data_IF_067042527867
#
_entry.id   IF_067042527867
#
_cell.length_a   1.000
_cell.length_b   1.000
_cell.length_c   1.000
_cell.angle_alpha   90.00
_cell.angle_beta   90.00
_cell.angle_gamma   90.00
#
_symmetry.space_group_name_H-M   'P 1'
#
loop_
_entity.id
_entity.type
_entity.pdbx_description
1 polymer ?
#
# COMPACT_ATOMS: atom_id res chain seq x y z
N UNK A 1 5.38 -10.13 -2.52
CA UNK A 1 6.61 -10.20 -1.81
C UNK A 1 6.45 -8.89 -0.43
N UNK A 2 6.88 -9.23 0.62
CA UNK A 2 6.62 -8.49 1.92
C UNK A 2 8.01 -8.89 2.95
N UNK A 3 7.76 -7.71 3.73
CA UNK A 3 8.94 -8.11 4.69
C UNK A 3 8.48 -9.41 5.95
N UNK A 4 9.36 -10.38 5.74
CA UNK A 4 9.08 -11.63 6.80
C UNK A 4 8.51 -11.39 8.16
N UNK A 5 7.59 -11.44 8.97
CA UNK A 5 6.67 -11.71 9.72
C UNK A 5 7.74 -11.39 11.14
N UNK A 6 8.25 -13.07 11.33
CA UNK A 6 9.25 -13.01 12.18
C UNK A 6 10.63 -11.66 12.34
N UNK A 7 10.70 -10.89 11.19
CA UNK A 7 12.10 -9.82 11.15
C UNK A 7 10.82 -8.34 11.20
N UNK A 8 9.73 -8.36 11.81
CA UNK A 8 9.27 -6.87 12.21
C UNK A 8 7.89 -6.93 11.08
N UNK A 9 7.50 -7.71 10.09
CA UNK A 9 6.15 -7.93 9.20
C UNK A 9 5.16 -7.89 9.77
N UNK A 10 4.04 -7.45 8.84
CA UNK A 10 2.46 -7.51 9.31
C UNK A 10 1.92 -8.91 8.60
N UNK A 11 0.87 -9.44 9.69
CA UNK A 11 0.10 -10.78 8.90
C UNK A 11 -0.13 -10.59 7.16
N UNK A 12 -0.51 -9.15 7.17
CA UNK A 12 -1.59 -9.09 6.18
C UNK A 12 -0.35 -8.92 5.01
N UNK A 13 1.27 -9.05 4.84
CA UNK A 13 1.80 -8.79 3.76
C UNK A 13 1.98 -10.27 3.38
N UNK A 14 1.21 -11.15 3.56
CA UNK A 14 1.54 -12.76 2.70
C UNK A 14 1.81 -13.56 4.19
N UNK A 15 1.13 -13.07 5.14
CA UNK A 15 1.13 -14.38 6.09
C UNK A 15 0.39 -15.54 5.99
N UNK A 16 0.69 -16.90 6.01
CA UNK A 16 0.42 -18.19 5.76
C UNK A 16 -1.45 -18.19 6.52
N UNK A 17 -1.32 -17.51 7.30
CA UNK A 17 -2.64 -17.80 8.33
C UNK A 17 -4.17 -16.15 8.39
N UNK A 18 -3.20 -15.85 6.78
CA UNK A 18 -3.89 -14.48 6.38
C UNK A 18 -4.31 -14.94 4.58
N UNK A 19 -5.75 -14.17 4.91
CA UNK A 19 -6.18 -14.17 3.29
C UNK A 19 -5.25 -13.82 2.43
N UNK A 20 -4.34 -12.94 2.44
CA UNK A 20 -2.94 -12.51 1.56
C UNK A 20 -2.00 -13.74 1.22
N UNK A 21 -1.95 -14.42 2.25
CA UNK A 21 -1.32 -15.67 2.18
C UNK A 21 -2.25 -16.86 1.35
N UNK A 22 -3.07 -16.98 2.17
CA UNK A 22 -4.19 -17.86 1.00
C UNK A 22 -4.49 -17.81 -0.20
N UNK A 23 -4.49 -16.46 -0.55
CA UNK A 23 -5.15 -16.26 -2.26
C UNK A 23 -3.97 -15.92 -2.91
N UNK A 24 -2.59 -15.66 -2.53
CA UNK A 24 -1.82 -15.34 -3.20
C UNK A 24 -0.35 -16.29 -2.83
N UNK A 25 0.64 -16.47 -3.55
CA UNK A 25 2.04 -16.72 -3.14
C UNK A 25 2.51 -15.92 -2.36
N UNK A 26 2.96 -15.95 -1.34
CA UNK A 26 4.09 -15.17 -1.02
C UNK A 26 5.35 -15.63 -1.21
N UNK A 27 6.15 -14.34 -1.17
CA UNK A 27 7.82 -14.68 -1.05
C UNK A 27 7.67 -13.86 -0.13
N UNK A 28 8.95 -13.97 0.55
CA UNK A 28 9.35 -12.81 1.85
C UNK A 28 11.22 -11.91 1.25
N UNK A 29 11.15 -11.16 2.02
CA UNK A 29 12.74 -10.77 1.89
C UNK A 29 12.52 -10.50 3.71
N UNK A 30 14.45 -10.56 4.01
CA UNK A 30 14.97 -10.23 5.03
C UNK A 30 15.26 -8.92 5.47
N UNK A 31 15.59 -9.14 7.03
CA UNK A 31 16.58 -7.95 7.78
C UNK A 31 17.82 -8.87 7.54
N UNK A 32 18.82 -7.79 7.42
CA UNK A 32 20.42 -8.38 7.25
C UNK A 32 20.35 -8.27 8.75
N UNK A 33 20.92 -9.99 9.20
CA UNK A 33 21.87 -10.14 10.47
C UNK A 33 22.24 -9.45 11.14
N UNK A 34 23.58 -8.65 10.63
CA UNK A 34 24.47 -7.87 11.11
C UNK A 34 23.94 -6.63 11.63
N UNK A 35 22.98 -5.87 10.40
CA UNK A 35 23.02 -4.05 10.94
C UNK A 35 21.51 -4.08 11.07
N UNK A 36 20.44 -5.15 11.34
CA UNK A 36 19.66 -5.07 11.36
C UNK A 36 18.40 -4.33 10.57
N UNK A 37 19.18 -4.05 9.82
CA UNK A 37 18.44 -3.39 8.67
C UNK A 37 17.50 -4.28 7.27
N UNK A 38 16.58 -3.76 6.87
CA UNK A 38 16.08 -4.17 5.50
C UNK A 38 17.52 -4.66 4.69
N UNK A 39 17.94 -5.59 4.04
CA UNK A 39 18.45 -6.49 3.37
C UNK A 39 18.07 -5.98 1.90
N UNK A 40 18.09 -4.68 1.13
CA UNK A 40 17.88 -4.23 0.00
C UNK A 40 18.38 -5.18 -1.23
N UNK A 41 19.93 -5.35 -1.02
CA UNK A 41 20.68 -6.27 -2.00
C UNK A 41 19.94 -7.78 -1.92
N UNK A 42 19.50 -8.41 -0.64
CA UNK A 42 18.56 -9.28 -0.95
C UNK A 42 17.31 -9.60 -1.32
N UNK A 43 16.86 -8.92 -0.92
CA UNK A 43 15.08 -8.25 -1.62
C UNK A 43 15.15 -8.11 -3.05
N UNK A 44 16.05 -7.58 -3.85
CA UNK A 44 16.75 -7.37 -4.93
C UNK A 44 16.41 -8.43 -5.92
N UNK A 45 17.61 -9.52 -5.34
CA UNK A 45 18.18 -11.04 -5.52
C UNK A 45 16.83 -11.48 -5.87
N UNK A 46 15.72 -11.46 -4.55
CA UNK A 46 14.52 -12.16 -4.59
C UNK A 46 13.38 -11.40 -5.37
N UNK A 47 13.18 -10.57 -5.55
CA UNK A 47 12.30 -9.92 -6.45
C UNK A 47 12.55 -10.32 -7.97
N UNK A 48 14.11 -10.27 -8.60
CA UNK A 48 14.35 -10.73 -9.88
C UNK A 48 14.35 -12.23 -10.18
N UNK A 49 14.43 -12.90 -9.08
CA UNK A 49 13.83 -14.88 -9.14
C UNK A 49 12.58 -14.74 -9.19
N UNK A 50 11.81 -14.43 -8.29
CA UNK A 50 10.20 -14.30 -8.38
C UNK A 50 9.41 -13.96 -9.05
N UNK A 51 9.59 -12.53 -9.35
CA UNK A 51 9.12 -11.66 -10.97
C UNK A 51 7.71 -11.45 -9.55
N UNK A 52 8.05 -10.81 -7.90
CA UNK A 52 6.37 -10.34 -7.83
C UNK A 52 5.47 -9.47 -8.43
N UNK A 53 4.37 -10.06 -8.79
CA UNK A 53 3.33 -8.54 -9.26
C UNK A 53 3.04 -7.42 -8.25
N UNK A 54 3.52 -7.65 -6.67
CA UNK A 54 3.74 -6.46 -5.80
C UNK A 54 4.89 -6.89 -4.82
N UNK A 55 5.57 -5.53 -4.50
CA UNK A 55 6.12 -5.54 -3.33
C UNK A 55 5.46 -4.36 -1.90
N UNK A 56 5.73 -4.88 -1.05
CA UNK A 56 5.16 -4.35 -0.06
C UNK A 56 5.94 -4.07 0.67
N UNK A 57 6.25 -3.23 1.45
CA UNK A 57 7.30 -1.69 2.46
C UNK A 57 6.16 -1.45 3.59
N UNK A 58 6.99 -1.88 4.90
CA UNK A 58 6.23 -1.69 6.25
C UNK A 58 6.39 -2.67 6.89
N UNK A 59 6.01 -2.62 8.20
CA UNK A 59 6.05 -3.60 9.13
C UNK A 59 5.59 -3.01 10.29
N UNK A 60 5.22 -4.06 11.56
CA UNK A 60 4.93 -3.94 12.33
C UNK A 60 5.47 -3.62 13.61
N UNK A 61 7.02 -3.79 13.56
CA UNK A 61 7.81 -3.88 14.51
C UNK A 61 9.13 -3.82 13.87
N UNK A 62 9.11 -2.86 12.87
CA UNK A 62 10.41 -2.24 12.50
C UNK A 62 10.76 -0.76 12.66
N UNK A 63 11.45 -0.49 13.88
CA UNK A 63 11.79 0.44 14.14
C UNK A 63 12.99 1.21 13.12
N UNK A 64 13.34 1.10 12.23
CA UNK A 64 14.36 1.67 11.55
C UNK A 64 13.56 2.45 10.28
N UNK A 65 14.37 3.44 9.85
CA UNK A 65 13.68 4.52 8.39
C UNK A 65 13.66 3.61 7.06
N UNK A 66 12.92 3.11 6.43
CA UNK A 66 12.74 2.61 4.95
C UNK A 66 13.27 3.50 3.64
N UNK A 67 14.20 2.58 2.92
CA UNK A 67 14.67 3.66 1.68
C UNK A 67 13.72 3.12 0.78
N UNK A 68 12.13 4.06 0.75
CA UNK A 68 11.49 4.11 -0.48
C UNK A 68 12.18 4.38 -1.85
N UNK A 69 12.63 4.94 -2.15
CA UNK A 69 13.23 5.08 -3.50
C UNK A 69 14.03 3.77 -3.95
N UNK A 70 15.36 3.21 -2.87
CA UNK A 70 15.58 1.85 -3.27
C UNK A 70 14.28 0.48 -3.47
N UNK A 71 13.60 0.49 -2.98
CA UNK A 71 12.50 -0.17 -2.80
C UNK A 71 11.86 -0.28 -4.32
N UNK A 72 11.67 1.28 -4.76
CA UNK A 72 10.99 1.44 -5.57
C UNK A 72 11.78 1.52 -7.29
N UNK A 73 13.11 1.34 -6.69
CA UNK A 73 13.92 1.18 -8.01
C UNK A 73 13.80 -0.16 -8.18
N UNK A 74 14.10 -1.33 -7.10
CA UNK A 74 13.55 -2.47 -6.86
C UNK A 74 12.06 -2.80 -7.70
N UNK A 75 11.14 -2.51 -7.49
CA UNK A 75 9.87 -3.17 -8.02
C UNK A 75 9.76 -2.08 -9.53
N UNK A 76 10.44 -1.02 -10.04
CA UNK A 76 10.82 -1.07 -11.15
C UNK A 76 11.35 -1.84 -12.59
N UNK A 77 12.22 -2.44 -11.66
CA UNK A 77 13.22 -3.31 -11.94
C UNK A 77 13.17 -4.86 -12.68
N UNK A 78 11.28 -5.19 -11.77
CA UNK A 78 10.57 -6.53 -12.31
C UNK A 78 9.36 -6.26 -12.93
N UNK A 79 9.18 -4.94 -12.88
CA UNK A 79 7.27 -4.32 -13.42
C UNK A 79 6.36 -4.68 -12.22
N UNK A 80 6.99 -4.39 -10.71
CA UNK A 80 6.46 -4.65 -10.20
C UNK A 80 4.91 -3.43 -8.81
N UNK A 81 4.78 -3.65 -8.42
CA UNK A 81 3.50 -2.45 -7.91
C UNK A 81 4.27 -2.11 -6.83
N UNK A 82 5.32 -1.15 -6.38
CA UNK A 82 5.54 -0.92 -5.21
C UNK A 82 4.25 -0.56 -4.18
N UNK A 83 3.97 -0.87 -3.03
CA UNK A 83 2.63 -0.96 -2.10
C UNK A 83 3.35 -0.43 -0.55
N UNK A 84 3.47 1.01 -0.12
CA UNK A 84 3.72 0.86 1.32
C UNK A 84 2.68 1.06 2.33
N UNK A 85 2.59 0.37 3.31
CA UNK A 85 1.88 0.38 4.72
C UNK A 85 2.55 1.31 5.55
N UNK A 86 2.45 2.65 5.70
CA UNK A 86 2.77 3.45 6.71
C UNK A 86 1.91 3.50 7.83
N UNK A 87 1.52 2.80 8.09
CA UNK A 87 -0.18 2.84 9.10
C UNK A 87 1.07 2.95 10.40
N UNK A 88 1.96 2.24 11.36
CA UNK A 88 2.62 2.65 12.27
C UNK A 88 3.61 4.23 12.31
N UNK A 89 4.22 4.41 11.33
CA UNK A 89 4.68 5.70 11.53
C UNK A 89 4.62 7.02 10.81
N UNK A 90 2.97 6.78 10.28
CA UNK A 90 1.89 8.28 9.66
C UNK A 90 1.88 8.86 10.20
N UNK A 91 1.99 9.37 11.50
CA UNK A 91 1.80 10.51 12.37
C UNK A 91 3.36 11.13 12.41
N UNK A 92 4.42 10.36 12.48
CA UNK A 92 5.75 10.71 12.04
C UNK A 92 6.29 11.50 10.72
N UNK A 93 5.80 10.36 9.44
CA UNK A 93 5.08 10.90 8.31
C UNK A 93 4.60 12.39 8.05
N UNK A 94 3.47 12.48 8.61
CA UNK A 94 2.72 13.89 9.15
C UNK A 94 3.10 14.25 9.68
N UNK A 95 4.30 15.12 10.26
CA UNK A 95 5.13 16.35 11.48
C UNK A 95 5.79 16.20 10.33
N UNK A 96 6.40 15.73 9.63
CA UNK A 96 7.36 15.56 8.43
C UNK A 96 8.49 15.19 9.42
N UNK A 97 8.59 14.36 9.79
CA UNK A 97 10.05 13.31 10.80
C UNK A 97 10.53 12.60 10.23
N UNK A 98 10.06 11.81 9.18
CA UNK A 98 10.60 11.02 8.72
C UNK A 98 10.15 10.96 7.29
N UNK A 99 10.65 9.95 6.40
CA UNK A 99 10.44 10.48 4.57
C UNK A 99 9.13 9.79 3.98
N UNK A 100 8.47 10.95 2.95
CA UNK A 100 7.12 10.44 2.81
C UNK A 100 6.86 9.34 1.51
N UNK A 101 6.45 8.13 2.06
CA UNK A 101 6.22 7.35 0.58
C UNK A 101 5.49 7.28 -0.63
N UNK A 102 4.67 8.75 -0.09
CA UNK A 102 3.80 9.10 -1.21
C UNK A 102 4.41 9.39 -2.61
N UNK A 103 5.80 10.08 -2.38
CA UNK A 103 6.52 10.57 -3.54
C UNK A 103 7.27 9.28 -4.71
N UNK A 104 7.10 7.95 -4.13
CA UNK A 104 7.84 7.43 -4.46
C UNK A 104 7.24 5.96 -4.80
N UNK A 105 6.12 5.38 -3.64
CA UNK A 105 5.22 4.44 -3.95
C UNK A 105 3.95 4.69 -4.88
N UNK A 106 3.92 3.69 -5.59
CA UNK A 106 2.34 3.17 -7.01
C UNK A 106 1.56 3.65 -5.46
N UNK A 107 1.47 3.03 -4.44
CA UNK A 107 0.27 2.83 -3.52
C UNK A 107 0.42 3.06 -2.27
N UNK A 108 -0.05 3.60 -0.98
CA UNK A 108 -0.07 4.17 -0.08
C UNK A 108 -0.77 3.63 1.37
N UNK A 109 -1.16 2.77 1.91
CA UNK A 109 -1.92 2.75 2.47
C UNK A 109 -1.84 2.73 4.70
N UNK A 110 -2.58 3.22 5.35
CA UNK A 110 -2.42 3.51 6.41
C UNK A 110 -3.69 3.02 7.29
N UNK A 111 -3.27 3.32 8.36
CA UNK A 111 -4.62 2.74 9.42
C UNK A 111 -5.11 4.54 9.89
N UNK A 112 -6.13 5.12 10.68
CA UNK A 112 -6.26 6.43 11.12
C UNK A 112 -5.89 6.50 12.55
N UNK A 113 -5.81 5.02 13.35
CA UNK A 113 -6.23 5.10 14.59
C UNK A 113 -4.63 4.59 15.31
N UNK A 114 -3.91 4.46 14.71
CA UNK A 114 -2.07 4.42 15.31
C UNK A 114 -1.45 5.53 15.60
N UNK A 115 -0.78 5.93 15.10
CA UNK A 115 0.02 7.25 15.10
C UNK A 115 -0.46 8.12 14.95
N UNK A 116 -1.34 8.84 14.09
CA UNK A 116 -2.49 9.43 13.07
C UNK A 116 -3.49 9.60 14.63
N UNK A 117 -3.75 9.02 15.94
CA UNK A 117 -4.66 9.18 16.91
C UNK A 117 -6.03 9.51 16.46
N UNK A 118 -6.46 8.92 15.46
CA UNK A 118 -7.96 9.37 15.02
C UNK A 118 -8.91 8.15 15.44
N UNK A 119 -9.86 8.20 14.41
CA UNK A 119 -10.75 6.95 15.03
C UNK A 119 -10.54 5.86 14.27
N UNK A 120 -11.06 4.57 14.01
CA UNK A 120 -10.36 3.71 13.97
C UNK A 120 -11.15 3.47 12.13
N UNK A 121 -10.06 3.54 11.41
CA UNK A 121 -10.48 3.61 9.65
C UNK A 121 -9.48 3.54 9.21
N UNK A 122 -9.40 3.46 7.70
CA UNK A 122 -8.30 3.07 6.84
C UNK A 122 -8.24 3.85 5.72
N UNK A 123 -6.53 3.75 5.22
CA UNK A 123 -6.63 4.98 4.12
C UNK A 123 -6.24 4.46 3.38
N UNK A 124 -6.45 4.29 2.01
CA UNK A 124 -5.64 4.45 0.81
C UNK A 124 -5.06 5.47 -0.19
N UNK A 125 -3.78 5.71 -0.54
CA UNK A 125 -3.69 7.18 -1.12
C UNK A 125 -2.62 6.66 -2.33
N UNK A 126 -2.87 7.48 -3.39
CA UNK A 126 -1.76 7.65 -4.49
C UNK A 126 -1.19 8.78 -4.60
N UNK A 127 0.16 9.13 -4.44
CA UNK A 127 0.48 10.21 -5.46
C UNK A 127 0.64 10.46 -6.51
N UNK A 128 0.97 9.36 -7.41
CA UNK A 128 0.40 10.14 -8.93
C UNK A 128 -0.40 9.09 -9.55
N UNK A 129 -1.26 8.88 -10.23
CA UNK A 129 -2.10 8.05 -11.26
C UNK A 129 -1.47 7.45 -12.14
N UNK A 130 -1.95 6.03 -12.39
CA UNK A 130 -1.25 5.25 -13.66
C UNK A 130 -1.87 4.36 -14.33
N UNK A 131 -1.52 4.12 -15.38
CA UNK A 131 -2.49 2.75 -15.81
C UNK A 131 -2.61 1.81 -15.45
N UNK A 132 -3.08 0.87 -15.16
CA UNK A 132 -3.72 -0.14 -14.98
C UNK A 132 -3.03 -1.34 -15.46
N UNK A 133 -1.55 -2.27 -14.60
CA UNK A 133 -1.21 -3.47 -14.91
C UNK A 133 -1.61 -4.30 -15.72
N UNK A 134 -2.75 -4.75 -15.46
CA UNK A 134 -3.46 -5.54 -15.83
C UNK A 134 -4.30 -5.47 -17.49
N UNK A 135 -3.89 -4.02 -18.15
CA UNK A 135 -4.61 -3.91 -19.33
C UNK A 135 -6.34 -4.09 -19.71
N UNK A 136 -6.48 -3.81 -18.33
CA UNK A 136 -7.86 -3.31 -18.21
C UNK A 136 -8.87 -2.19 -19.19
N UNK A 137 -9.26 -2.21 -20.02
CA UNK A 137 -10.16 -1.24 -20.60
C UNK A 137 -11.46 -0.92 -20.49
N UNK A 138 -11.32 1.03 -20.71
CA UNK A 138 -13.12 1.00 -21.17
C UNK A 138 -13.68 1.04 -22.17
N UNK A 139 -15.02 1.19 -22.09
CA UNK A 139 -15.86 0.86 -23.43
C UNK A 139 -15.34 1.10 -24.30
N UNK A 140 -14.32 2.06 -24.59
CA UNK A 140 -13.80 3.38 -25.51
C UNK A 140 -12.41 2.46 -25.84
N UNK A 141 -11.84 1.72 -25.38
CA UNK A 141 -11.05 0.40 -25.51
C UNK A 141 -9.49 0.92 -24.94
N UNK A 142 -10.05 2.39 -24.19
CA UNK A 142 -8.30 3.02 -23.33
C UNK A 142 -8.08 2.16 -22.44
N UNK A 143 -6.87 2.03 -22.07
CA UNK A 143 -6.37 1.64 -20.62
C UNK A 143 -6.91 2.30 -19.60
N UNK A 144 -7.87 2.16 -18.66
CA UNK A 144 -8.34 2.48 -17.43
C UNK A 144 -7.13 2.47 -16.48
N UNK A 145 -7.30 4.37 -16.05
CA UNK A 145 -6.32 4.47 -14.39
C UNK A 145 -6.52 3.48 -13.72
N UNK A 146 -5.73 3.38 -12.44
CA UNK A 146 -5.36 2.88 -11.11
C UNK A 146 -6.69 3.30 -10.27
N UNK A 147 -6.80 4.42 -10.23
CA UNK A 147 -7.64 5.66 -10.01
C UNK A 147 -8.86 5.02 -9.92
N UNK A 148 -9.51 4.86 -11.39
CA UNK A 148 -10.88 4.42 -12.06
C UNK A 148 -10.88 2.82 -11.43
N UNK A 149 -10.30 1.82 -11.18
CA UNK A 149 -10.26 0.91 -10.96
C UNK A 149 -10.90 0.84 -9.37
N UNK A 150 -9.80 1.59 -8.83
CA UNK A 150 -10.65 1.49 -7.08
C UNK A 150 -11.89 2.26 -7.20
N UNK A 151 -12.56 3.36 -7.17
CA UNK A 151 -13.31 3.62 -7.68
C UNK A 151 -14.57 2.73 -7.77
N UNK A 152 -14.50 2.31 -8.87
CA UNK A 152 -15.43 0.72 -9.60
C UNK A 152 -14.96 0.00 -8.30
N UNK A 153 -14.21 -0.61 -8.04
CA UNK A 153 -14.26 -1.68 -6.60
C UNK A 153 -15.44 -1.08 -5.34
N UNK A 154 -14.96 0.04 -4.63
CA UNK A 154 -15.20 0.45 -4.08
C UNK A 154 -16.66 1.02 -4.11
N UNK A 155 -16.78 1.42 -5.08
CA UNK A 155 -18.52 1.49 -5.66
C UNK A 155 -19.63 0.22 -5.49
N UNK A 156 -18.50 -1.16 -6.18
CA UNK A 156 -19.52 -2.48 -5.93
C UNK A 156 -19.22 -2.77 -4.47
N UNK A 157 -18.27 -2.50 -3.57
CA UNK A 157 -18.39 -3.24 -2.01
C UNK A 157 -18.80 -2.21 -1.43
N UNK A 158 -19.18 -0.94 -1.56
CA UNK A 158 -20.32 -0.29 -0.75
C UNK A 158 -21.66 -0.45 -1.14
N UNK A 159 -22.35 -1.05 -2.94
CA UNK A 159 -23.38 -1.05 -2.87
C UNK A 159 -23.89 -2.16 -2.36
N UNK A 160 -22.66 -3.15 -2.70
CA UNK A 160 -23.19 -4.76 -1.39
C UNK A 160 -23.01 -4.62 -0.33
N UNK A 161 -22.45 -4.18 0.78
CA UNK A 161 -21.94 -3.73 1.76
C UNK A 161 -23.78 -3.38 2.22
N UNK A 162 -24.39 -2.05 1.82
CA UNK A 162 -24.97 -1.67 2.26
C UNK A 162 -26.88 -2.36 2.28
N UNK A 163 -26.53 -2.84 1.21
CA UNK A 163 -27.74 -4.02 1.01
C UNK A 163 -27.76 -5.28 1.70
N UNK A 164 -26.55 -5.63 2.62
CA UNK A 164 -26.29 -6.12 3.54
C UNK A 164 -26.73 -5.45 5.16
N UNK A 165 -26.44 -3.97 5.14
CA UNK A 165 -26.90 -3.58 6.43
C UNK A 165 -27.69 -3.03 6.30
N UNK A 166 -29.20 -2.57 5.62
CA UNK A 166 -30.80 -2.65 6.03
C UNK A 166 -31.19 -3.01 6.90
N UNK A 167 -30.50 -3.89 7.71
CA UNK A 167 -31.40 -4.78 8.82
C UNK A 167 -30.17 -4.57 10.27
N UNK A 168 -29.35 -3.97 9.79
CA UNK A 168 -28.48 -3.09 11.34
C UNK A 168 -28.14 -1.82 11.70
N UNK A 169 -27.86 -1.52 12.29
CA UNK A 169 -28.00 0.17 12.95
C UNK A 169 -26.27 0.50 12.19
N UNK A 170 -26.63 1.73 11.70
CA UNK A 170 -25.11 2.54 11.04
C UNK A 170 -23.90 2.18 12.07
N UNK A 171 -22.83 1.58 11.31
CA UNK A 171 -21.53 1.92 11.59
C UNK A 171 -21.28 2.68 10.04
N UNK A 172 -21.34 3.65 9.89
CA UNK A 172 -20.63 4.41 8.71
C UNK A 172 -19.27 4.99 9.05
N UNK A 173 -18.19 3.28 8.26
CA UNK A 173 -16.99 4.36 8.16
C UNK A 173 -16.68 4.79 6.86
N UNK A 174 -16.71 5.86 6.74
CA UNK A 174 -16.46 6.85 5.54
C UNK A 174 -15.01 6.30 5.17
N UNK A 175 -14.92 5.95 4.27
CA UNK A 175 -13.48 5.55 3.21
C UNK A 175 -13.55 6.70 2.35
N UNK A 176 -12.60 7.70 2.59
CA UNK A 176 -12.65 9.05 1.55
C UNK A 176 -11.54 8.71 0.48
N UNK A 177 -11.82 8.54 -0.68
CA UNK A 177 -10.76 8.43 -1.64
C UNK A 177 -10.39 9.82 -1.95
N UNK A 178 -9.04 10.93 -1.58
CA UNK A 178 -8.92 11.84 -2.05
C UNK A 178 -7.65 11.48 -3.21
N UNK A 179 -7.95 11.81 -4.35
CA UNK A 179 -7.19 12.29 -5.61
C UNK A 179 -7.19 13.70 -5.24
N UNK A 180 -5.93 14.18 -4.93
CA UNK A 180 -5.82 15.56 -5.40
C UNK A 180 -5.18 15.64 -6.68
N UNK A 181 -5.72 16.38 -7.50
CA UNK A 181 -5.55 16.66 -8.53
C UNK A 181 -5.35 18.63 -8.24
N UNK A 182 -3.78 18.94 -8.02
CA UNK A 182 -2.80 19.98 -8.06
C UNK A 182 -3.02 20.51 -8.99
N UNK A 183 -3.38 20.87 -9.24
CA UNK A 183 -4.36 22.50 -10.25
C UNK A 183 -4.12 23.40 -9.36
N UNK A 184 -4.11 24.44 -8.78
CA UNK A 184 -4.87 25.46 -8.68
C UNK A 184 -4.86 25.51 -6.90
N UNK A 185 -3.73 26.20 -6.27
CA UNK A 185 -3.80 26.49 -5.15
C UNK A 185 -3.15 27.99 -5.10
N UNK A 186 -3.59 29.35 -5.59
CA UNK A 186 -3.31 30.40 -5.85
C UNK A 186 -3.30 30.78 -4.10
N UNK A 187 -2.14 31.30 -3.89
CA UNK A 187 -1.93 31.81 -2.18
C UNK A 187 -2.92 33.21 -2.70
N UNK A 188 -3.90 33.68 -1.33
CA UNK A 188 -4.24 34.71 -1.10
C UNK A 188 -3.90 34.54 0.52
#
# INVERSE_FOLDING_TARGET
>A
MGLNLAHGGHLSHGSLVNTSGIIYTPCEYNLNKETGRVDYDQMEEIALREKPKMIIGGGSAYSREWDYKRMREIADKVGAILMIDMAHPAGLIAAGLLDNPVKYAHIVTSTTHKTLRGPRGGVIMMGKDFPNPWGKKTPKGEIKMMSQLWILLYSLVYKVARWNMSSQPKLLHSVNVYSRNTKNIKHK
#
